data_IF_363125665858
#
_entry.id   IF_363125665858
#
_cell.length_a   1.000
_cell.length_b   1.000
_cell.length_c   1.000
_cell.angle_alpha   90.00
_cell.angle_beta   90.00
_cell.angle_gamma   90.00
#
_symmetry.space_group_name_H-M   'P 1'
#
loop_
_entity.id
_entity.type
_entity.pdbx_description
1 polymer ?
#
# COMPACT_ATOMS: atom_id res chain seq x y z
N UNK A 1 28.15 -7.16 13.44
CA UNK A 1 28.23 -8.61 12.50
C UNK A 1 26.79 -8.80 12.34
N UNK A 2 25.97 -8.45 11.04
CA UNK A 2 25.18 -8.33 10.74
C UNK A 2 24.60 -9.94 10.42
N UNK A 3 23.65 -10.57 11.45
CA UNK A 3 23.62 -12.02 10.63
C UNK A 3 23.03 -11.94 9.69
N UNK A 4 23.18 -13.51 8.74
CA UNK A 4 22.66 -13.97 7.48
C UNK A 4 21.03 -14.29 7.84
N UNK A 5 20.72 -13.39 6.88
CA UNK A 5 19.00 -13.77 7.20
C UNK A 5 18.49 -14.90 5.79
N UNK A 6 17.87 -15.56 6.16
CA UNK A 6 17.71 -16.65 5.03
C UNK A 6 16.83 -16.86 4.57
N UNK A 7 15.68 -15.76 4.80
CA UNK A 7 14.42 -15.15 4.18
C UNK A 7 14.48 -14.04 3.35
N UNK A 8 15.74 -13.16 3.19
CA UNK A 8 16.13 -11.99 2.92
C UNK A 8 17.52 -12.10 2.64
N UNK A 9 18.01 -12.72 2.02
CA UNK A 9 19.85 -13.23 1.83
C UNK A 9 20.60 -11.66 0.52
N UNK A 10 19.45 -10.91 0.23
CA UNK A 10 19.77 -9.76 -0.61
C UNK A 10 19.49 -8.53 0.52
N UNK A 11 19.48 -8.31 2.20
CA UNK A 11 19.23 -7.56 3.11
C UNK A 11 20.64 -6.79 3.24
N UNK A 12 21.60 -7.75 2.97
CA UNK A 12 22.80 -7.41 2.82
C UNK A 12 23.25 -6.02 2.39
N UNK A 13 22.79 -6.21 1.43
CA UNK A 13 22.75 -5.20 -0.30
C UNK A 13 22.22 -3.90 -0.24
N UNK A 14 21.82 -3.75 0.71
CA UNK A 14 21.02 -2.15 1.82
C UNK A 14 19.60 -2.04 1.47
N UNK A 15 19.18 -2.16 0.26
CA UNK A 15 18.35 -1.93 -0.06
C UNK A 15 17.13 -3.00 0.29
N UNK A 16 16.70 -3.51 1.18
CA UNK A 16 16.13 -4.76 1.30
C UNK A 16 15.41 -4.50 2.68
N UNK A 17 16.29 -4.01 3.76
CA UNK A 17 15.99 -3.01 4.72
C UNK A 17 15.70 -2.31 5.44
N UNK A 18 16.16 -1.05 4.67
CA UNK A 18 16.09 0.31 5.65
C UNK A 18 14.38 1.28 5.03
N UNK A 19 13.70 0.28 3.74
CA UNK A 19 12.30 0.47 3.77
C UNK A 19 11.36 1.04 5.25
N UNK A 20 11.39 0.15 5.95
CA UNK A 20 10.61 -0.58 6.69
C UNK A 20 11.06 0.41 8.23
N UNK A 21 11.99 0.62 8.53
CA UNK A 21 13.10 1.79 9.33
C UNK A 21 12.12 3.08 8.91
N UNK A 22 12.65 3.72 7.46
CA UNK A 22 12.03 4.70 7.40
C UNK A 22 10.98 4.89 6.97
N UNK A 23 9.90 4.58 6.75
CA UNK A 23 8.36 4.13 6.57
C UNK A 23 7.45 3.75 7.35
N UNK A 24 7.77 3.34 8.10
CA UNK A 24 6.74 2.34 8.92
C UNK A 24 4.97 2.80 9.08
N UNK A 25 4.97 4.17 8.88
CA UNK A 25 3.51 4.95 8.50
C UNK A 25 3.49 5.59 6.91
N UNK A 26 4.90 5.60 6.40
CA UNK A 26 4.87 5.81 5.08
C UNK A 26 4.36 5.24 4.09
N UNK A 27 4.59 3.97 3.84
CA UNK A 27 4.29 2.71 3.16
C UNK A 27 2.43 3.03 3.45
N UNK A 28 1.87 3.29 4.35
CA UNK A 28 0.34 3.25 4.23
C UNK A 28 -0.11 4.76 3.52
N UNK A 29 0.93 5.66 3.65
CA UNK A 29 0.14 6.97 3.07
C UNK A 29 0.68 7.09 1.63
N UNK A 30 1.30 6.37 0.95
CA UNK A 30 2.15 6.20 -0.08
C UNK A 30 0.74 5.12 -1.02
N UNK A 31 0.58 3.97 -0.35
CA UNK A 31 -0.73 3.05 -0.56
C UNK A 31 -2.20 4.29 -0.80
N UNK A 32 -2.62 4.96 -0.26
CA UNK A 32 -3.75 5.60 0.13
C UNK A 32 -3.26 7.01 -0.89
N UNK A 33 -2.55 7.17 -1.04
CA UNK A 33 -2.05 8.41 -2.22
C UNK A 33 -2.64 7.85 -3.41
N UNK A 34 -1.88 6.60 -3.74
CA UNK A 34 -2.23 5.65 -5.15
C UNK A 34 -3.52 4.83 -5.38
N UNK A 35 -4.22 5.03 -4.56
CA UNK A 35 -5.84 4.88 -4.13
C UNK A 35 -6.51 5.96 -5.07
N UNK A 36 -5.85 7.70 -4.16
CA UNK A 36 -6.34 8.89 -4.62
C UNK A 36 -6.23 8.73 -5.95
N UNK A 37 -4.77 8.93 -6.28
CA UNK A 37 -4.48 8.85 -8.19
C UNK A 37 -5.51 7.82 -8.75
N UNK A 38 -6.13 6.51 -8.53
CA UNK A 38 -6.93 6.24 -9.30
C UNK A 38 -8.32 7.25 -9.61
N UNK A 39 -8.83 7.84 -8.75
CA UNK A 39 -10.10 8.37 -8.84
C UNK A 39 -9.49 9.93 -9.04
N UNK A 40 -8.29 10.11 -9.23
CA UNK A 40 -7.98 11.87 -9.60
C UNK A 40 -7.75 11.56 -11.14
N UNK A 41 -7.34 10.45 -12.22
CA UNK A 41 -7.42 9.83 -12.91
C UNK A 41 -8.79 10.11 -14.19
N UNK A 42 -9.77 9.98 -13.22
CA UNK A 42 -11.54 10.52 -13.79
C UNK A 42 -11.73 12.01 -14.72
N UNK A 43 -10.55 12.80 -13.78
CA UNK A 43 -10.61 14.16 -14.17
C UNK A 43 -9.89 14.36 -15.42
N UNK A 44 -10.23 14.16 -17.01
CA UNK A 44 -9.36 13.96 -17.96
C UNK A 44 -10.09 14.23 -19.54
N UNK A 45 -9.37 14.34 -20.17
CA UNK A 45 -10.06 14.66 -22.05
C UNK A 45 -10.96 12.83 -22.65
N UNK A 46 -11.31 12.16 -21.40
CA UNK A 46 -11.65 10.76 -21.73
C UNK A 46 -13.26 10.63 -22.53
N UNK A 47 -13.32 9.80 -24.14
CA UNK A 47 -14.39 10.08 -24.48
C UNK A 47 -14.89 9.05 -24.17
N UNK A 48 -14.30 7.86 -23.92
CA UNK A 48 -15.27 6.27 -23.45
C UNK A 48 -14.77 6.26 -21.74
N UNK A 49 -16.18 6.15 -21.51
CA UNK A 49 -16.23 5.52 -20.23
C UNK A 49 -16.09 4.24 -19.38
N UNK A 50 -15.27 3.03 -20.73
CA UNK A 50 -14.45 2.02 -20.40
C UNK A 50 -13.47 2.17 -19.00
N UNK A 51 -12.76 3.36 -19.53
CA UNK A 51 -11.33 3.64 -18.69
C UNK A 51 -12.08 3.66 -17.41
N UNK A 52 -12.96 4.81 -17.23
CA UNK A 52 -13.58 4.88 -15.84
C UNK A 52 -14.10 3.55 -14.97
N UNK A 53 -14.33 2.97 -15.35
CA UNK A 53 -15.34 1.56 -15.07
C UNK A 53 -13.97 0.45 -14.56
N UNK A 54 -12.78 0.98 -15.30
CA UNK A 54 -11.71 0.14 -14.86
C UNK A 54 -10.82 0.95 -13.19
N UNK A 55 -11.21 1.93 -13.90
CA UNK A 55 -10.27 2.99 -12.63
C UNK A 55 -11.03 2.96 -11.32
N UNK A 56 -12.28 3.23 -11.36
CA UNK A 56 -13.39 2.91 -10.19
C UNK A 56 -13.41 1.70 -9.62
N UNK A 57 -13.64 0.84 -10.82
CA UNK A 57 -13.59 -0.96 -9.79
C UNK A 57 -12.14 -0.88 -9.10
N UNK A 58 -10.77 -0.89 -9.83
CA UNK A 58 -9.67 -1.14 -9.49
C UNK A 58 -9.43 -0.04 -8.02
N UNK A 59 -9.64 1.06 -8.36
CA UNK A 59 -9.44 2.58 -6.81
C UNK A 59 -10.47 1.60 -5.99
N UNK A 60 -11.90 1.54 -5.73
CA UNK A 60 -12.11 1.01 -4.82
C UNK A 60 -11.61 -0.76 -4.17
N UNK A 61 -11.69 -1.50 -5.10
CA UNK A 61 -11.10 -2.88 -4.59
C UNK A 61 -9.30 -2.59 -3.90
N UNK A 62 -8.77 -1.59 -4.35
CA UNK A 62 -7.71 -1.23 -3.36
C UNK A 62 -7.94 -0.61 -1.89
N UNK A 63 -9.07 0.32 -2.27
CA UNK A 63 -9.60 1.16 -0.87
C UNK A 63 -10.25 0.35 -0.07
N UNK A 64 -11.00 -0.94 -0.62
CA UNK A 64 -11.40 -2.05 0.81
C UNK A 64 -10.36 -2.51 1.11
N UNK A 65 -9.66 -3.08 0.28
CA UNK A 65 -8.39 -3.88 0.63
C UNK A 65 -7.56 -3.33 1.65
N UNK A 66 -7.49 -2.07 1.70
CA UNK A 66 -6.41 -1.36 2.85
C UNK A 66 -7.21 -0.76 4.10
N UNK A 67 -8.36 -0.66 4.05
CA UNK A 67 -9.56 -0.25 4.98
C UNK A 67 -9.60 -1.46 5.84
N UNK A 68 -9.88 -3.06 4.84
CA UNK A 68 -10.07 -4.08 5.69
C UNK A 68 -8.35 -4.29 6.59
N UNK A 69 -7.71 -3.95 6.08
CA UNK A 69 -6.06 -4.34 6.57
C UNK A 69 -5.88 -3.18 8.05
N UNK A 70 -6.57 -1.86 7.59
CA UNK A 70 -6.43 -0.85 8.34
C UNK A 70 -7.03 -1.71 10.10
N UNK A 71 -8.31 -1.87 9.83
CA UNK A 71 -9.31 -2.54 10.99
C UNK A 71 -8.57 -3.82 11.54
N UNK A 72 -7.92 -4.55 10.58
CA UNK A 72 -7.28 -5.52 11.13
C UNK A 72 -6.21 -5.62 11.94
N UNK A 73 -5.08 -4.50 11.64
CA UNK A 73 -4.27 -4.22 12.58
C UNK A 73 -4.93 -3.25 13.30
N UNK A 74 -5.60 -2.46 13.67
CA UNK A 74 -6.09 -2.12 14.84
C UNK A 74 -6.72 -2.62 16.02
N UNK A 75 -7.23 -3.76 15.28
CA UNK A 75 -7.76 -4.52 16.17
C UNK A 75 -7.13 -5.61 17.10
N UNK A 76 -5.71 -6.04 16.01
CA UNK A 76 -4.80 -6.75 16.61
C UNK A 76 -4.00 -5.55 17.68
N UNK A 77 -3.77 -4.71 17.66
CA UNK A 77 -3.40 -3.26 18.76
C UNK A 77 -4.33 -3.64 19.96
N UNK A 78 -5.19 -3.72 19.46
CA UNK A 78 -6.45 -3.88 21.05
C UNK A 78 -6.28 -4.95 22.10
N UNK A 79 -6.04 -6.14 21.18
CA UNK A 79 -5.88 -7.31 21.72
C UNK A 79 -4.61 -7.90 21.98
N UNK A 80 -3.62 -7.01 22.30
CA UNK A 80 -2.02 -7.27 22.95
C UNK A 80 -2.08 -7.19 24.25
N UNK A 81 -1.65 -7.82 25.13
CA UNK A 81 -1.43 -6.98 26.34
C UNK A 81 -0.71 -6.35 26.59
#
# INVERSE_FOLDING_TARGET
>A
MQRYNPDAPSEEWGWHGSWREFAPKGSRVMLWIGVAMMFVMLIGNHKSRVEDYYLIGIGLLMALWLLHTEVKIRKQRKTRP
#
